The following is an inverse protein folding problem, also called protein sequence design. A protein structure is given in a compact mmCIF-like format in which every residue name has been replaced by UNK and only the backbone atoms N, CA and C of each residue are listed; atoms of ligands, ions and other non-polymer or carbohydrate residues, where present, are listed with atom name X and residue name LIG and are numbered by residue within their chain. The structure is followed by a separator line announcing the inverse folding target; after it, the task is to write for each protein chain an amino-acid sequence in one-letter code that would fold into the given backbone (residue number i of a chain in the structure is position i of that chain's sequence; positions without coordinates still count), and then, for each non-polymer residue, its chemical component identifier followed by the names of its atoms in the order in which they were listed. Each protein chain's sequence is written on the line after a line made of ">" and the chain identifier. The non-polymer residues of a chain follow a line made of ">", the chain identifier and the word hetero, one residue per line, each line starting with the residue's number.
data_IF_688960167817
#
_entry.id   IF_688960167817
#
_cell.length_a   1.000
_cell.length_b   1.000
_cell.length_c   1.000
_cell.angle_alpha   90.00
_cell.angle_beta   90.00
_cell.angle_gamma   90.00
#
_symmetry.space_group_name_H-M   'P 1'
#
loop_
_entity.id
_entity.type
_entity.pdbx_description
1 polymer ?
#
# COMPACT_ATOMS: atom_id res chain seq x y z
N UNK A 1 33.80 -19.53 -52.15
CA UNK A 1 33.97 -18.18 -51.44
C UNK A 1 33.00 -17.35 -52.25
N UNK A 2 32.07 -16.19 -51.79
CA UNK A 2 31.79 -15.10 -52.13
C UNK A 2 30.44 -14.63 -50.91
N UNK A 3 30.79 -13.84 -50.33
CA UNK A 3 30.05 -12.91 -49.65
C UNK A 3 28.64 -13.25 -49.36
N UNK A 4 28.00 -14.40 -48.12
CA UNK A 4 26.96 -13.79 -47.81
C UNK A 4 27.13 -12.99 -46.65
N UNK A 5 27.35 -11.69 -46.92
CA UNK A 5 27.79 -10.42 -46.49
C UNK A 5 27.47 -9.50 -46.74
N UNK A 6 26.19 -9.11 -46.60
CA UNK A 6 25.27 -7.81 -47.04
C UNK A 6 24.24 -7.74 -47.52
N UNK A 7 23.10 -7.87 -46.06
CA UNK A 7 21.97 -7.51 -46.30
C UNK A 7 21.41 -6.97 -44.89
N UNK A 8 21.90 -7.33 -43.47
CA UNK A 8 21.04 -7.19 -42.32
C UNK A 8 20.18 -5.77 -43.43
N UNK A 9 18.74 -5.85 -43.63
CA UNK A 9 18.03 -4.80 -43.96
C UNK A 9 17.91 -3.72 -43.06
N UNK A 10 18.27 -2.78 -43.70
CA UNK A 10 18.79 -1.10 -42.78
C UNK A 10 17.21 -0.92 -41.75
N UNK A 11 16.47 -1.39 -42.03
CA UNK A 11 14.59 -1.48 -41.18
C UNK A 11 15.16 -2.24 -39.81
N UNK A 12 15.65 -3.34 -40.05
CA UNK A 12 16.36 -4.07 -38.77
C UNK A 12 17.16 -3.57 -37.32
N UNK A 13 18.25 -2.62 -38.70
CA UNK A 13 19.17 -1.83 -37.89
C UNK A 13 18.54 -0.55 -37.04
N UNK A 14 17.68 0.17 -37.71
CA UNK A 14 16.32 1.30 -37.29
C UNK A 14 15.31 0.32 -35.83
N UNK A 15 15.14 -0.69 -36.33
CA UNK A 15 14.32 -1.56 -35.39
C UNK A 15 15.20 -1.77 -33.65
N UNK A 16 16.27 -2.15 -34.25
CA UNK A 16 17.48 -2.71 -32.66
C UNK A 16 17.35 -1.32 -32.37
N UNK A 17 17.70 -0.14 -32.67
CA UNK A 17 17.83 1.63 -32.10
C UNK A 17 16.69 2.31 -31.75
N UNK A 18 15.40 1.75 -32.04
CA UNK A 18 14.08 1.97 -31.19
C UNK A 18 14.12 1.03 -30.48
N UNK A 19 14.25 -0.34 -30.55
CA UNK A 19 14.42 -1.03 -29.19
C UNK A 19 15.17 -0.90 -28.60
N UNK A 20 16.41 -0.20 -28.22
CA UNK A 20 17.49 0.19 -27.63
C UNK A 20 16.93 1.57 -26.76
N UNK A 21 16.29 2.65 -27.46
CA UNK A 21 16.04 4.61 -27.11
C UNK A 21 14.61 3.72 -25.91
N UNK A 22 13.72 2.69 -26.48
CA UNK A 22 12.56 1.96 -25.95
C UNK A 22 13.17 1.73 -24.12
N UNK A 23 14.01 0.66 -24.23
CA UNK A 23 14.52 0.09 -23.15
C UNK A 23 15.26 1.11 -22.10
N UNK A 24 16.21 1.64 -22.59
CA UNK A 24 16.38 2.63 -21.95
C UNK A 24 15.35 4.03 -21.15
N UNK A 25 14.71 4.13 -22.12
CA UNK A 25 13.22 4.94 -21.24
C UNK A 25 12.66 4.16 -20.46
N UNK A 26 12.20 2.68 -20.63
CA UNK A 26 11.56 2.04 -19.68
C UNK A 26 12.72 1.64 -18.45
N UNK A 27 13.98 1.14 -18.41
CA UNK A 27 14.99 0.87 -17.35
C UNK A 27 15.53 2.37 -16.77
N UNK A 28 14.93 3.44 -17.13
CA UNK A 28 15.32 4.91 -16.48
C UNK A 28 14.31 4.74 -15.59
N UNK A 29 12.94 4.39 -15.31
CA UNK A 29 12.47 3.92 -14.67
C UNK A 29 12.09 3.23 -12.99
N UNK A 30 13.46 2.47 -13.48
CA UNK A 30 14.16 1.45 -12.40
C UNK A 30 15.25 1.32 -11.79
N UNK A 31 15.57 2.83 -11.59
CA UNK A 31 16.08 3.17 -9.80
C UNK A 31 16.24 4.45 -9.41
N UNK A 32 16.28 4.85 -8.50
CA UNK A 32 15.78 5.95 -7.05
C UNK A 32 15.07 6.64 -7.60
N UNK A 33 14.24 6.92 -6.49
CA UNK A 33 13.65 7.94 -5.62
C UNK A 33 12.54 7.27 -3.98
N UNK A 34 12.95 7.86 -3.07
CA UNK A 34 13.46 7.12 -2.11
C UNK A 34 12.70 7.15 -0.84
N UNK A 35 12.79 7.04 0.34
CA UNK A 35 12.34 6.23 1.71
C UNK A 35 11.32 7.99 1.31
N UNK A 36 9.94 7.53 0.63
CA UNK A 36 8.93 8.71 0.79
C UNK A 36 8.60 8.70 2.76
N UNK A 37 9.38 9.37 3.42
CA UNK A 37 8.88 10.16 4.35
C UNK A 37 7.49 10.61 3.78
N UNK A 38 6.09 10.11 4.12
CA UNK A 38 5.16 10.94 3.80
C UNK A 38 5.47 12.24 4.58
N UNK A 39 5.39 13.72 3.73
CA UNK A 39 5.57 14.42 4.54
C UNK A 39 3.60 14.95 4.63
N UNK A 40 3.50 14.76 6.09
CA UNK A 40 2.55 14.62 6.66
C UNK A 40 2.37 16.32 6.62
N UNK A 41 1.65 17.33 5.55
CA UNK A 41 1.24 18.38 5.81
C UNK A 41 -0.19 18.80 6.13
N UNK A 42 -0.15 18.01 7.39
CA UNK A 42 -1.56 18.35 7.84
C UNK A 42 -1.17 19.29 9.41
N UNK A 43 -1.75 20.29 9.57
CA UNK A 43 -1.40 21.09 10.57
C UNK A 43 -1.99 20.34 11.99
N UNK A 44 -0.58 19.72 12.50
CA UNK A 44 -0.59 19.05 13.46
C UNK A 44 -1.35 19.80 15.24
N UNK A 45 -2.84 19.69 15.09
CA UNK A 45 -3.16 19.93 16.15
C UNK A 45 -2.96 18.80 17.45
N UNK A 46 -1.71 19.33 18.03
CA UNK A 46 -1.63 18.17 18.99
C UNK A 46 -2.12 18.14 20.26
N UNK A 47 -3.23 18.16 20.44
CA UNK A 47 -4.13 17.63 21.48
C UNK A 47 -3.47 16.49 22.80
N UNK A 48 -3.27 16.42 24.50
CA UNK A 48 -3.09 15.81 25.24
C UNK A 48 -3.29 14.08 25.10
N UNK A 49 -4.53 13.70 24.04
CA UNK A 49 -4.57 12.68 23.36
C UNK A 49 -4.15 12.48 22.29
N UNK A 50 -3.16 12.69 21.76
CA UNK A 50 -2.47 12.97 20.33
C UNK A 50 -2.67 13.56 19.16
N UNK A 51 -2.57 12.08 17.86
CA UNK A 51 -2.88 12.95 16.81
C UNK A 51 -3.65 11.66 15.73
N UNK A 52 -4.40 12.21 15.05
CA UNK A 52 -5.23 11.79 13.75
C UNK A 52 -4.44 10.91 12.56
N UNK A 53 -3.96 9.63 12.67
CA UNK A 53 -3.64 9.01 11.41
C UNK A 53 -4.33 8.08 10.87
N UNK A 54 -3.82 8.08 9.58
CA UNK A 54 -4.81 7.35 8.28
C UNK A 54 -3.51 6.54 7.93
N UNK A 55 -4.11 5.19 7.80
CA UNK A 55 -3.35 4.03 7.55
C UNK A 55 -4.32 3.02 6.36
N UNK A 56 -3.41 2.61 5.54
CA UNK A 56 -4.14 1.99 4.53
C UNK A 56 -4.03 0.46 4.76
N UNK A 57 -4.94 -0.64 4.45
CA UNK A 57 -5.18 -2.00 4.86
C UNK A 57 -5.42 -2.75 3.52
N UNK A 58 -4.55 -3.53 2.95
CA UNK A 58 -4.62 -3.88 1.98
C UNK A 58 -5.91 -5.16 1.57
N UNK A 59 -6.61 -4.92 1.21
CA UNK A 59 -7.98 -5.85 0.92
C UNK A 59 -7.73 -7.75 1.51
N UNK A 60 -8.34 -7.99 1.39
CA UNK A 60 -8.37 -10.04 2.02
C UNK A 60 -7.06 -10.08 2.16
N UNK A 61 -6.01 -8.98 2.85
CA UNK A 61 -4.85 -9.89 3.32
C UNK A 61 -4.89 -8.95 4.69
N UNK A 62 -3.76 -9.41 5.06
CA UNK A 62 -3.06 -9.79 6.95
C UNK A 62 -2.35 -8.36 6.77
N UNK A 63 -2.66 -6.94 7.10
CA UNK A 63 -1.83 -5.61 7.20
C UNK A 63 -1.27 -5.38 8.78
N UNK A 64 0.20 -5.72 8.84
CA UNK A 64 0.40 -4.72 10.53
C UNK A 64 0.77 -3.30 10.12
N UNK A 65 0.85 -3.02 11.48
CA UNK A 65 0.84 -1.44 11.42
C UNK A 65 1.89 -1.44 12.84
N UNK A 66 2.83 -0.13 12.87
CA UNK A 66 3.62 0.27 13.92
C UNK A 66 2.67 1.17 14.45
N UNK A 67 1.86 0.31 15.58
CA UNK A 67 0.96 1.14 16.31
C UNK A 67 1.28 1.12 18.01
N UNK A 68 1.17 2.07 18.79
CA UNK A 68 1.04 2.13 20.24
C UNK A 68 -0.24 1.40 20.71
N UNK A 69 -0.16 0.76 21.74
CA UNK A 69 -1.24 -0.78 22.38
C UNK A 69 -2.24 0.46 22.57
N UNK A 70 -2.02 1.89 23.13
CA UNK A 70 -2.82 2.89 24.05
C UNK A 70 -3.27 3.75 22.45
N UNK A 71 -3.26 3.25 21.44
CA UNK A 71 -3.75 3.69 19.75
C UNK A 71 -5.35 3.24 19.71
N UNK A 72 -5.91 4.41 19.37
CA UNK A 72 -7.90 4.55 19.83
C UNK A 72 -7.79 4.05 18.30
N UNK A 73 -8.39 3.27 17.34
CA UNK A 73 -9.39 2.99 16.15
C UNK A 73 -10.35 3.80 16.40
N UNK A 74 -10.27 5.07 15.25
CA UNK A 74 -11.49 5.17 15.45
C UNK A 74 -12.63 4.52 14.18
N UNK A 75 -12.02 4.75 12.89
CA UNK A 75 -12.95 4.32 11.99
C UNK A 75 -12.29 3.20 10.63
N UNK A 76 -13.45 2.39 10.20
CA UNK A 76 -12.19 1.81 8.91
C UNK A 76 -13.55 2.59 7.91
N UNK A 77 -13.11 3.06 6.38
CA UNK A 77 -13.48 3.31 5.47
C UNK A 77 -13.56 2.79 4.27
N UNK A 78 -13.62 2.62 3.15
CA UNK A 78 -13.35 2.12 1.86
C UNK A 78 -13.04 3.49 0.73
N UNK A 79 -11.79 3.32 -0.11
CA UNK A 79 -11.63 4.30 -0.91
C UNK A 79 -12.09 3.55 -1.93
N UNK A 80 -11.49 4.26 -3.16
CA UNK A 80 -11.25 3.58 -4.65
C UNK A 80 -11.46 2.20 -4.79
N UNK A 81 -10.08 1.60 -4.48
CA UNK A 81 -9.50 0.51 -4.10
C UNK A 81 -8.78 0.18 -3.22
N UNK A 82 -8.71 0.78 -2.10
CA UNK A 82 -8.25 0.48 -1.23
C UNK A 82 -9.46 0.88 0.25
N UNK A 83 -8.86 0.25 1.22
CA UNK A 83 -9.30 0.12 3.05
C UNK A 83 -8.50 1.36 3.88
N UNK A 84 -8.71 1.84 4.54
CA UNK A 84 -8.39 3.54 5.34
C UNK A 84 -8.86 2.58 6.42
N UNK A 85 -7.87 2.97 7.48
CA UNK A 85 -8.06 2.99 9.58
C UNK A 85 -7.61 4.14 9.53
N UNK A 86 -8.71 4.91 10.45
CA UNK A 86 -7.88 6.19 10.85
C UNK A 86 -8.32 5.76 12.66
N UNK A 87 -7.01 6.39 13.26
CA UNK A 87 -6.70 6.25 14.76
C UNK A 87 -6.28 7.33 15.24
N UNK A 88 -6.44 7.63 16.33
CA UNK A 88 -5.70 8.64 17.36
C UNK A 88 -4.36 7.97 17.82
N UNK A 89 -3.26 8.54 17.45
CA UNK A 89 -1.99 8.24 17.62
C UNK A 89 -1.41 8.57 19.06
N UNK A 90 -1.51 8.48 20.39
CA UNK A 90 -0.58 9.36 21.15
C UNK A 90 0.70 9.55 20.91
N UNK A 91 1.60 10.69 21.09
CA UNK A 91 2.55 10.88 20.93
C UNK A 91 3.62 10.70 22.20
N UNK A 92 4.88 10.00 21.86
CA UNK A 92 6.02 9.55 23.00
C UNK A 92 5.77 8.13 23.47
N UNK A 93 4.69 7.40 22.99
CA UNK A 93 4.38 5.55 22.89
C UNK A 93 4.52 5.43 22.18
N UNK A 94 5.79 3.80 22.67
CA UNK A 94 6.27 3.16 21.70
C UNK A 94 5.60 2.24 20.82
N UNK A 95 5.74 2.21 19.69
CA UNK A 95 5.64 1.19 18.68
C UNK A 95 4.95 -0.29 19.15
N UNK A 96 4.12 -1.15 18.29
CA UNK A 96 4.28 -2.44 18.81
C UNK A 96 3.56 -2.78 17.67
N UNK A 97 3.78 -3.76 17.37
CA UNK A 97 3.11 -4.39 16.24
C UNK A 97 2.03 -4.91 16.15
N UNK A 98 0.72 -4.38 15.15
CA UNK A 98 -0.71 -4.58 15.73
C UNK A 98 -0.85 -5.18 14.06
N UNK A 99 -2.02 -6.29 13.99
CA UNK A 99 -2.01 -6.94 12.72
C UNK A 99 -3.59 -6.96 12.57
N UNK A 100 -3.99 -6.18 11.52
CA UNK A 100 -5.63 -6.10 10.80
C UNK A 100 -5.60 -7.09 9.67
N UNK A 101 -6.70 -7.96 9.90
CA UNK A 101 -7.27 -8.94 8.96
C UNK A 101 -8.27 -8.02 7.92
N UNK A 102 -8.21 -8.14 6.75
CA UNK A 102 -9.26 -7.72 6.09
C UNK A 102 -9.99 -8.76 5.04
N UNK A 103 -11.34 -9.03 5.72
CA UNK A 103 -11.70 -10.32 4.74
C UNK A 103 -13.21 -10.11 4.45
N UNK A 104 -13.49 -10.22 2.86
CA UNK A 104 -14.96 -9.81 2.31
C UNK A 104 -15.84 -11.11 2.59
N UNK A 105 -17.04 -10.06 2.73
CA UNK A 105 -18.41 -11.02 2.94
C UNK A 105 -18.40 -12.56 2.24
N UNK A 106 -18.59 -12.78 3.44
CA UNK A 106 -19.04 -14.14 2.73
C UNK A 106 -18.04 -15.07 3.64
N UNK A 107 -17.20 -14.94 3.80
CA UNK A 107 -15.55 -15.81 4.88
C UNK A 107 -15.96 -15.86 6.38
N UNK A 108 -15.01 -16.55 6.57
CA UNK A 108 -15.28 -17.30 7.92
C UNK A 108 -14.71 -16.07 9.16
N UNK A 109 -15.37 -16.46 10.32
CA UNK A 109 -15.11 -15.15 11.16
C UNK A 109 -13.72 -15.66 11.55
N UNK A 110 -12.61 -14.47 11.51
CA UNK A 110 -11.38 -15.02 12.64
C UNK A 110 -11.22 -15.32 13.82
N UNK A 111 -10.82 -15.81 14.17
CA UNK A 111 -10.53 -16.33 15.66
C UNK A 111 -9.75 -15.46 16.53
N UNK A 112 -9.90 -14.89 17.59
CA UNK A 112 -9.27 -14.55 18.55
C UNK A 112 -9.00 -13.34 18.11
N UNK A 113 -10.69 -12.51 17.77
CA UNK A 113 -9.87 -11.10 17.03
C UNK A 113 -10.90 -10.55 17.66
N UNK A 114 -10.55 -8.72 17.31
CA UNK A 114 -11.86 -7.81 17.50
C UNK A 114 -12.19 -6.87 16.23
N UNK A 115 -13.77 -7.15 16.12
CA UNK A 115 -14.46 -5.78 15.13
C UNK A 115 -14.13 -4.94 15.01
N UNK A 116 -13.81 -4.32 14.10
CA UNK A 116 -13.50 -3.36 14.06
C UNK A 116 -14.62 -2.07 13.03
N UNK A 117 -14.42 -2.60 12.03
CA UNK A 117 -16.13 -1.86 11.35
C UNK A 117 -15.88 -3.00 9.90
N UNK A 118 -16.80 -1.98 9.03
CA UNK A 118 -17.21 -2.86 7.73
C UNK A 118 -16.79 -1.63 6.90
N UNK A 119 -15.93 -2.02 5.53
CA UNK A 119 -15.54 -0.92 4.44
C UNK A 119 -16.08 -1.18 2.94
N UNK A 120 -16.28 -0.54 2.31
CA UNK A 120 -17.05 -0.76 0.77
C UNK A 120 -16.09 0.29 0.15
N UNK A 121 -15.62 -1.14 -0.87
CA UNK A 121 -14.86 -0.91 -1.90
C UNK A 121 -15.53 -1.05 -3.06
N UNK A 122 -15.61 -0.35 -3.63
CA UNK A 122 -15.97 -0.86 -5.54
C UNK A 122 -18.03 -1.05 -4.98
N UNK A 123 -17.66 -2.21 -5.37
CA UNK A 123 -18.95 -3.60 -5.13
C UNK A 123 -19.05 -4.22 -4.01
N UNK A 124 -17.62 -4.15 -3.38
CA UNK A 124 -17.18 -5.36 -2.31
C UNK A 124 -17.50 -4.94 -1.25
N UNK A 125 -17.74 -5.56 -0.04
CA UNK A 125 -18.03 -5.44 1.17
C UNK A 125 -17.11 -6.00 1.60
N UNK A 126 -15.97 -5.43 2.93
CA UNK A 126 -15.18 -5.76 3.39
C UNK A 126 -15.50 -5.59 5.21
N UNK A 127 -15.08 -7.06 6.04
CA UNK A 127 -15.08 -6.95 7.21
C UNK A 127 -13.52 -6.54 8.35
N UNK A 128 -13.19 -5.57 8.71
CA UNK A 128 -12.08 -5.13 9.34
C UNK A 128 -11.71 -5.94 10.64
N UNK A 129 -10.86 -6.45 10.62
CA UNK A 129 -10.32 -7.26 12.29
C UNK A 129 -9.34 -6.55 13.07
N UNK A 130 -9.03 -6.53 13.80
CA UNK A 130 -7.65 -6.75 14.42
C UNK A 130 -7.32 -8.00 15.29
N UNK A 131 -6.17 -8.82 14.75
CA UNK A 131 -6.15 -9.92 15.71
C UNK A 131 -5.27 -9.95 16.77
N UNK A 132 -5.70 -10.37 18.14
CA UNK A 132 -5.31 -10.37 19.09
C UNK A 132 -4.38 -11.90 19.39
N UNK A 133 -3.24 -11.55 19.97
CA UNK A 133 -2.10 -12.86 20.16
C UNK A 133 -2.37 -13.00 21.26
#
# INVERSE_FOLDING_TARGET
>A
MDNFASALPWFFLLFVVVCIILFAKNSSKAKRKPTTRNKVNGNSFSTGAGIILKYELNPSNLTALMLPDSAQILTVKGGQDHIYLWAVVPEGKENVKRSFMVVPTGEGVIDNSIYIGTAYVEKMVFHVFEIIK
#
